data_IF_631814794210
#
_entry.id   IF_631814794210
#
_cell.length_a   1.000
_cell.length_b   1.000
_cell.length_c   1.000
_cell.angle_alpha   90.00
_cell.angle_beta   90.00
_cell.angle_gamma   90.00
#
_symmetry.space_group_name_H-M   'P 1'
#
loop_
_entity.id
_entity.type
_entity.pdbx_description
1 polymer ?
#
# COMPACT_ATOMS: atom_id res chain seq x y z
N UNK A 1 -13.15 -2.86 3.60
CA UNK A 1 -12.33 -3.72 3.07
C UNK A 1 -11.42 -3.30 1.94
N UNK A 2 -10.27 -3.58 1.74
CA UNK A 2 -9.71 -3.19 0.66
C UNK A 2 -8.51 -4.39 0.21
N UNK A 3 -8.51 -4.56 -0.99
CA UNK A 3 -7.68 -5.62 -1.72
C UNK A 3 -6.58 -4.69 -2.84
N UNK A 4 -5.61 -4.78 -2.41
CA UNK A 4 -4.48 -3.97 -3.32
C UNK A 4 -3.78 -4.99 -4.20
N UNK A 5 -3.75 -4.87 -5.62
CA UNK A 5 -3.07 -5.59 -6.69
C UNK A 5 -1.52 -5.41 -6.27
N UNK A 6 -0.84 -6.22 -6.33
CA UNK A 6 0.53 -6.21 -6.37
C UNK A 6 1.54 -7.18 -7.02
N UNK A 7 2.90 -7.18 -7.35
CA UNK A 7 3.50 -7.74 -8.39
C UNK A 7 4.77 -7.90 -7.31
N UNK A 8 5.69 -9.03 -7.22
CA UNK A 8 7.27 -8.59 -6.96
C UNK A 8 8.16 -8.12 -8.36
N UNK A 9 8.82 -7.12 -7.61
CA UNK A 9 9.95 -6.56 -8.85
C UNK A 9 11.24 -6.64 -8.26
N UNK A 10 12.12 -6.40 -8.82
CA UNK A 10 13.47 -6.52 -8.31
C UNK A 10 13.27 -4.95 -7.34
N UNK A 11 13.94 -5.66 -6.08
CA UNK A 11 14.23 -4.59 -4.91
C UNK A 11 14.80 -3.46 -5.49
N UNK A 12 16.23 -2.88 -6.70
CA UNK A 12 16.49 -1.91 -6.84
C UNK A 12 15.50 -0.74 -7.37
N UNK A 13 14.43 -1.41 -7.90
CA UNK A 13 13.27 -0.65 -9.13
C UNK A 13 12.12 -0.18 -8.24
N UNK A 14 12.37 -1.06 -6.43
CA UNK A 14 10.87 -1.02 -5.63
C UNK A 14 10.98 0.31 -5.13
N UNK A 15 11.93 1.13 -5.18
CA UNK A 15 11.37 2.42 -4.66
C UNK A 15 10.64 3.66 -5.47
N UNK A 16 10.31 3.26 -6.35
CA UNK A 16 9.37 4.13 -6.90
C UNK A 16 7.91 3.84 -7.12
N UNK A 17 7.85 2.31 -6.23
CA UNK A 17 6.31 2.14 -6.18
C UNK A 17 5.78 2.09 -4.40
N UNK A 18 4.68 1.88 -4.09
CA UNK A 18 4.23 1.48 -3.04
C UNK A 18 4.52 0.18 -2.09
N UNK A 19 5.57 -0.05 -1.68
CA UNK A 19 6.17 -1.41 -1.29
C UNK A 19 5.47 -1.75 0.22
N UNK A 20 4.85 -3.21 -0.05
CA UNK A 20 3.99 -4.10 1.20
C UNK A 20 4.69 -5.15 1.70
N UNK A 21 4.56 -5.11 2.80
CA UNK A 21 4.77 -6.58 3.81
C UNK A 21 3.41 -6.84 4.26
N UNK A 22 3.31 -8.43 3.55
CA UNK A 22 2.58 -8.86 4.00
C UNK A 22 2.73 -10.31 4.66
N UNK A 23 1.78 -11.13 5.47
CA UNK A 23 1.62 -11.87 6.40
C UNK A 23 1.85 -13.24 5.76
N UNK A 24 1.78 -14.68 6.09
CA UNK A 24 1.11 -15.90 5.50
C UNK A 24 -0.24 -15.85 4.89
N UNK A 25 -1.67 -15.31 5.27
CA UNK A 25 -2.25 -15.27 4.74
C UNK A 25 -2.65 -14.10 3.63
N UNK A 26 -1.82 -13.29 3.17
CA UNK A 26 -1.67 -12.02 2.07
C UNK A 26 -2.42 -11.09 2.96
N UNK A 27 -2.41 -10.70 4.17
CA UNK A 27 -2.74 -9.71 4.79
C UNK A 27 -1.45 -8.73 5.21
N UNK A 28 -1.59 -7.42 4.51
CA UNK A 28 -1.06 -6.08 4.39
C UNK A 28 -0.76 -6.02 5.87
N UNK A 29 0.54 -5.88 6.32
CA UNK A 29 0.87 -5.84 7.90
C UNK A 29 1.96 -4.43 7.97
N UNK A 30 2.78 -3.85 6.67
CA UNK A 30 3.07 -2.52 6.42
C UNK A 30 2.77 -2.43 4.88
N UNK A 31 2.92 -0.95 4.50
CA UNK A 31 2.72 -0.05 3.53
C UNK A 31 3.54 1.12 3.71
N UNK A 32 4.41 1.18 2.85
CA UNK A 32 5.50 2.16 2.54
C UNK A 32 5.43 2.67 1.03
N UNK A 33 5.01 4.05 0.95
CA UNK A 33 5.20 4.82 -0.48
C UNK A 33 6.06 5.23 -0.69
N UNK A 34 7.06 4.72 -1.73
CA UNK A 34 8.12 5.24 -2.37
C UNK A 34 9.37 5.43 -1.30
N UNK A 35 9.82 3.66 -1.05
CA UNK A 35 10.70 3.98 0.37
C UNK A 35 11.67 3.91 -0.54
N UNK A 36 12.55 4.79 0.33
CA UNK A 36 14.06 4.95 -0.02
C UNK A 36 14.80 3.65 -0.38
N UNK A 37 14.59 2.85 0.91
CA UNK A 37 15.44 1.65 1.73
C UNK A 37 13.87 0.51 1.14
N UNK A 38 13.98 -0.16 0.39
CA UNK A 38 12.17 -0.75 -0.02
C UNK A 38 12.38 -1.91 1.03
N UNK A 39 11.47 -2.94 1.36
CA UNK A 39 11.81 -3.59 2.99
C UNK A 39 11.23 -5.08 1.28
N UNK A 40 12.00 -5.85 1.98
CA UNK A 40 12.10 -7.35 0.64
C UNK A 40 11.36 -8.35 1.29
N UNK A 41 10.60 -9.26 0.31
CA UNK A 41 9.94 -10.23 0.73
C UNK A 41 10.28 -11.25 1.85
N UNK A 42 9.19 -11.96 2.40
CA UNK A 42 10.23 -12.63 3.72
C UNK A 42 10.79 -13.82 3.03
N UNK A 43 10.37 -14.46 1.99
CA UNK A 43 10.65 -15.71 1.24
C UNK A 43 11.85 -15.52 -0.37
N UNK A 44 12.08 -14.05 -0.44
CA UNK A 44 13.22 -13.76 -1.77
C UNK A 44 13.33 -12.31 -1.40
N UNK A 45 14.63 -12.58 -0.66
CA UNK A 45 14.82 -11.11 -0.44
C UNK A 45 15.81 -9.67 -1.94
N UNK A 46 15.76 -10.31 -2.78
CA UNK A 46 15.73 -9.64 -4.04
C UNK A 46 14.88 -8.61 -4.60
N UNK A 47 14.12 -8.99 -3.71
CA UNK A 47 12.27 -8.42 -4.40
C UNK A 47 11.53 -8.00 -2.88
N UNK A 48 10.76 -6.99 -3.87
CA UNK A 48 10.00 -6.21 -3.21
C UNK A 48 8.33 -6.42 -3.19
N UNK A 49 7.39 -6.43 -2.96
CA UNK A 49 6.12 -6.77 -3.11
C UNK A 49 5.62 -5.41 -3.17
N UNK A 50 5.50 -4.90 -4.85
CA UNK A 50 5.13 -3.10 -5.03
C UNK A 50 4.06 -3.28 -5.33
N UNK A 51 3.17 -2.40 -5.12
CA UNK A 51 1.58 -2.19 -5.61
C UNK A 51 1.24 -1.29 -7.18
N UNK A 52 0.52 -2.34 -7.65
CA UNK A 52 0.30 -1.75 -9.16
C UNK A 52 -0.69 -0.62 -8.92
N UNK A 53 -1.27 0.14 -7.85
CA UNK A 53 -2.04 1.35 -8.19
C UNK A 53 -3.63 0.77 -8.62
N UNK A 54 -3.68 -0.29 -8.15
CA UNK A 54 -5.36 -0.63 -8.21
C UNK A 54 -5.89 -1.55 -6.98
N UNK A 55 -6.84 -0.85 -6.80
CA UNK A 55 -7.61 -1.04 -5.61
C UNK A 55 -9.23 -1.78 -5.73
N UNK A 56 -9.22 -2.62 -5.17
CA UNK A 56 -10.54 -3.11 -5.28
C UNK A 56 -11.33 -2.65 -3.35
N UNK A 57 -12.11 -1.94 -2.69
CA UNK A 57 -13.32 -1.62 -2.15
C UNK A 57 -14.47 -2.08 -2.22
N UNK A 58 -14.53 -2.13 -0.55
CA UNK A 58 -16.32 -2.54 -0.23
C UNK A 58 -16.58 -0.91 -0.65
N UNK A 59 -17.90 -0.74 -1.41
CA UNK A 59 -17.82 0.99 -1.88
C UNK A 59 -18.60 1.47 -0.62
N UNK A 60 -19.13 1.13 0.02
CA UNK A 60 -19.80 2.03 1.38
C UNK A 60 -18.42 2.37 2.13
N UNK A 61 -17.88 1.46 2.41
CA UNK A 61 -16.54 1.68 3.56
C UNK A 61 -15.42 3.15 2.51
N UNK A 62 -15.32 2.71 1.22
CA UNK A 62 -14.34 3.77 0.17
C UNK A 62 -15.12 4.87 0.38
N UNK A 63 -16.05 5.48 0.62
CA UNK A 63 -17.34 6.87 0.79
C UNK A 63 -16.89 7.12 2.03
N UNK A 64 -16.95 6.43 3.20
CA UNK A 64 -16.72 6.72 4.56
C UNK A 64 -15.31 7.18 4.66
N UNK A 65 -14.26 6.68 3.97
CA UNK A 65 -12.95 6.50 3.97
C UNK A 65 -12.25 8.18 3.08
N UNK A 66 -12.88 8.31 2.21
CA UNK A 66 -13.04 9.40 1.59
C UNK A 66 -13.54 10.95 2.38
N UNK A 67 -14.50 10.84 3.07
CA UNK A 67 -15.01 11.78 3.72
C UNK A 67 -14.54 12.02 5.42
N UNK A 68 -13.98 10.97 5.17
CA UNK A 68 -12.90 11.62 6.84
C UNK A 68 -11.54 11.97 6.03
N UNK A 69 -10.85 11.30 5.38
CA UNK A 69 -9.76 12.24 4.66
C UNK A 69 -10.37 13.38 3.76
N UNK A 70 -11.00 13.74 3.98
CA UNK A 70 -11.90 15.43 2.94
C UNK A 70 -11.35 16.33 3.76
N UNK A 71 -11.78 15.72 5.15
CA UNK A 71 -12.24 16.58 6.44
C UNK A 71 -10.29 16.75 7.38
N UNK A 72 -9.37 16.02 6.94
CA UNK A 72 -7.87 16.20 7.53
C UNK A 72 -7.83 16.89 7.03
N UNK A 73 -7.07 18.01 7.42
CA UNK A 73 -6.30 19.27 6.95
C UNK A 73 -4.27 18.42 6.83
N UNK A 74 -3.76 17.75 7.64
CA UNK A 74 -2.91 17.09 7.65
C UNK A 74 -2.04 16.27 6.05
N UNK A 75 -3.31 15.64 5.55
CA UNK A 75 -3.72 14.74 4.15
C UNK A 75 -3.25 15.05 3.39
N UNK A 76 -2.43 14.36 2.48
CA UNK A 76 -2.10 14.97 0.94
C UNK A 76 -3.22 14.40 0.31
N UNK A 77 -4.01 13.94 0.38
CA UNK A 77 -5.32 13.27 -0.22
C UNK A 77 -4.95 12.29 -1.33
N UNK A 78 -4.04 11.64 -1.01
CA UNK A 78 -3.59 10.41 -2.10
C UNK A 78 -4.02 8.83 -1.69
N UNK A 79 -3.99 8.06 -2.34
CA UNK A 79 -4.56 6.63 -1.80
C UNK A 79 -3.36 6.09 -1.52
N UNK A 80 -2.15 5.84 -2.16
CA UNK A 80 -0.59 5.38 -1.36
C UNK A 80 -0.31 5.83 -0.10
N UNK A 81 -0.23 7.20 -0.17
CA UNK A 81 0.23 8.38 0.98
C UNK A 81 -0.38 8.33 2.18
N UNK A 82 -2.21 8.49 1.85
CA UNK A 82 -2.76 8.71 3.09
C UNK A 82 -4.14 7.74 3.43
N UNK A 83 -4.37 7.00 2.19
CA UNK A 83 -5.52 5.84 2.65
C UNK A 83 -5.20 4.58 3.17
N UNK A 84 -4.31 4.45 1.93
CA UNK A 84 -3.69 2.72 2.00
C UNK A 84 -3.41 2.43 3.15
N UNK A 85 -2.23 3.50 3.77
CA UNK A 85 -1.29 3.33 5.24
C UNK A 85 -2.67 3.49 6.26
N UNK A 86 -3.25 4.05 5.95
CA UNK A 86 -4.54 4.40 7.12
C UNK A 86 -5.60 3.19 7.25
N UNK A 87 -5.60 2.07 6.40
CA UNK A 87 -6.74 0.70 6.35
C UNK A 87 -5.65 -0.35 6.63
N UNK A 88 -4.36 -0.50 6.81
CA UNK A 88 -3.66 -1.16 7.41
C UNK A 88 -2.63 -1.84 8.61
#
# INVERSE_FOLDING_TARGET
RCTVACMPVPIEEASAFGVMAVDENDKIIEFVEKPANPPSMPNDPGKSLASMGIYVFDADYLYELLEEDDRDENSSHDFGKDLIPKIT
#
